data_IF_986156819312
#
_entry.id   IF_986156819312
#
_cell.length_a   1.000
_cell.length_b   1.000
_cell.length_c   1.000
_cell.angle_alpha   90.00
_cell.angle_beta   90.00
_cell.angle_gamma   90.00
#
_symmetry.space_group_name_H-M   'P 1'
#
loop_
_entity.id
_entity.type
_entity.pdbx_description
1 polymer ?
#
# COMPACT_ATOMS: atom_id res chain seq x y z
N UNK A 1 -0.05 12.12 0.32
CA UNK A 1 1.47 12.03 0.33
C UNK A 1 2.51 12.37 1.56
N UNK A 2 2.01 13.49 2.36
CA UNK A 2 2.64 13.31 3.35
C UNK A 2 2.23 12.27 4.72
N UNK A 3 1.68 11.99 4.70
CA UNK A 3 1.11 10.53 5.76
C UNK A 3 1.53 9.53 5.14
N UNK A 4 1.24 9.54 3.95
CA UNK A 4 2.30 7.87 3.36
C UNK A 4 3.47 7.97 3.53
N UNK A 5 4.02 9.02 3.30
CA UNK A 5 5.37 9.20 3.42
C UNK A 5 5.98 8.72 5.10
N UNK A 6 5.67 9.80 6.12
CA UNK A 6 5.42 9.40 7.43
C UNK A 6 5.68 7.89 7.98
N UNK A 7 4.92 7.10 7.18
CA UNK A 7 4.32 5.38 7.33
C UNK A 7 5.32 4.94 6.99
N UNK A 8 5.72 5.31 5.64
CA UNK A 8 6.85 4.77 4.53
C UNK A 8 8.25 4.60 5.47
N UNK A 9 8.39 5.74 5.48
CA UNK A 9 9.78 6.27 6.56
C UNK A 9 9.65 5.11 7.75
N UNK A 10 8.71 4.73 8.16
CA UNK A 10 8.86 3.94 9.20
C UNK A 10 9.02 2.29 9.24
N UNK A 11 8.62 1.61 7.57
CA UNK A 11 8.91 1.04 7.62
C UNK A 11 9.50 0.87 5.40
N UNK A 12 10.39 1.21 5.25
CA UNK A 12 10.98 1.76 4.31
C UNK A 12 11.23 -0.07 3.61
N UNK A 13 11.44 -0.98 3.86
CA UNK A 13 12.02 -2.20 3.69
C UNK A 13 10.33 -2.69 3.03
N UNK A 14 8.94 -2.67 3.79
CA UNK A 14 7.94 -2.95 3.62
C UNK A 14 6.89 -2.37 2.50
N UNK A 15 6.34 -3.29 1.37
CA UNK A 15 5.28 -2.61 0.47
C UNK A 15 3.98 -1.90 1.37
N UNK A 16 3.82 -0.66 1.30
CA UNK A 16 3.26 0.02 2.39
C UNK A 16 1.61 -0.13 1.31
N UNK A 17 0.49 -0.83 1.68
CA UNK A 17 -0.78 -0.86 1.23
C UNK A 17 -1.38 0.06 2.15
N UNK A 18 -1.46 1.51 1.13
CA UNK A 18 -2.45 2.47 2.29
C UNK A 18 -4.18 2.54 1.99
N UNK A 19 -4.61 2.67 2.76
CA UNK A 19 -6.00 2.79 2.30
C UNK A 19 -6.32 3.88 2.28
N UNK A 20 -7.18 4.20 1.15
CA UNK A 20 -8.28 5.34 0.51
C UNK A 20 -9.52 5.07 0.04
N UNK A 21 -10.62 5.50 0.77
CA UNK A 21 -11.66 4.90 0.25
C UNK A 21 -11.77 3.24 0.32
N UNK A 22 -12.00 3.15 -0.35
CA UNK A 22 -12.47 1.96 -1.04
C UNK A 22 -11.32 1.02 -1.88
N UNK A 23 -10.18 1.77 -1.74
CA UNK A 23 -8.61 1.10 -2.71
C UNK A 23 -8.10 1.30 -1.43
N UNK A 24 -6.59 0.27 -1.59
CA UNK A 24 -5.42 0.08 -1.17
C UNK A 24 -4.66 0.26 -2.81
N UNK A 25 -4.13 1.71 -2.14
CA UNK A 25 -3.18 2.14 -2.62
C UNK A 25 -1.56 2.33 -2.32
N UNK A 26 -0.87 2.02 -3.78
CA UNK A 26 0.66 2.19 -3.25
C UNK A 26 1.13 2.94 -4.25
N UNK A 27 2.23 3.49 -3.98
CA UNK A 27 2.90 4.95 -4.39
C UNK A 27 4.74 4.69 -4.79
N UNK A 28 5.34 4.86 -5.39
CA UNK A 28 6.40 5.24 -6.55
C UNK A 28 6.84 3.63 -6.62
N UNK A 29 8.08 3.24 -5.79
CA UNK A 29 8.70 2.15 -6.09
C UNK A 29 7.73 0.88 -5.94
N UNK A 30 7.16 1.42 -4.59
CA UNK A 30 6.18 0.56 -4.22
C UNK A 30 5.29 -0.25 -5.18
N UNK A 31 4.79 0.88 -5.87
CA UNK A 31 3.75 0.81 -7.34
C UNK A 31 4.10 0.23 -7.86
N UNK A 32 5.21 0.40 -8.63
CA UNK A 32 5.99 -0.40 -9.69
C UNK A 32 6.02 -1.48 -9.56
N UNK A 33 6.66 -2.24 -8.24
CA UNK A 33 6.57 -3.47 -8.10
C UNK A 33 5.41 -4.17 -7.82
N UNK A 34 4.12 -3.62 -7.14
CA UNK A 34 3.11 -3.99 -6.67
C UNK A 34 2.20 -4.29 -8.33
N UNK A 35 2.06 -3.21 -9.36
CA UNK A 35 2.03 -3.20 -10.59
C UNK A 35 2.63 -4.62 -11.21
N UNK A 36 3.56 -4.95 -11.01
CA UNK A 36 4.45 -6.20 -11.89
C UNK A 36 3.98 -7.22 -11.00
N UNK A 37 4.01 -7.53 -9.90
CA UNK A 37 3.38 -9.06 -9.05
C UNK A 37 1.91 -9.37 -9.08
N UNK A 38 0.85 -8.25 -9.07
CA UNK A 38 -0.16 -8.32 -9.27
C UNK A 38 -0.84 -8.48 -10.27
N UNK A 39 -0.24 -7.88 -11.46
CA UNK A 39 -0.72 -7.42 -12.52
C UNK A 39 -1.78 -6.55 -12.88
N UNK A 40 -1.22 -5.79 -12.12
CA UNK A 40 -2.69 -4.30 -11.98
C UNK A 40 -1.73 -3.22 -12.89
N UNK A 41 -3.31 -2.52 -13.51
CA UNK A 41 -2.91 -1.15 -13.61
C UNK A 41 -1.12 -0.60 -13.07
N UNK A 42 -0.12 -0.07 -13.28
CA UNK A 42 0.60 0.69 -13.20
C UNK A 42 0.16 2.13 -13.81
N UNK A 43 -0.77 3.44 -12.87
CA UNK A 43 -0.40 4.86 -13.22
C UNK A 43 0.19 4.98 -12.65
N UNK A 44 0.04 6.94 -12.68
CA UNK A 44 0.65 8.19 -12.25
C UNK A 44 -0.66 8.63 -11.22
N UNK A 45 -0.36 9.14 -10.11
CA UNK A 45 -1.13 10.76 -9.41
C UNK A 45 -0.16 12.13 -9.93
N UNK A 46 -0.69 12.76 -10.16
CA UNK A 46 -0.41 14.36 -10.26
C UNK A 46 -0.83 14.76 -8.62
N UNK A 47 0.53 15.28 -8.67
CA UNK A 47 0.61 15.73 -7.05
C UNK A 47 1.47 17.77 -7.52
N UNK A 48 0.60 18.21 -8.18
CA UNK A 48 0.94 19.68 -8.82
C UNK A 48 2.07 19.45 -9.69
N UNK A 49 3.17 19.89 -9.94
CA UNK A 49 4.35 19.52 -10.93
C UNK A 49 4.74 18.33 -10.84
N UNK A 50 4.54 17.59 -10.11
CA UNK A 50 5.22 16.33 -9.75
C UNK A 50 4.30 15.02 -10.25
N UNK A 51 4.63 14.14 -10.67
CA UNK A 51 4.08 12.69 -10.92
C UNK A 51 4.83 11.85 -10.25
N UNK A 52 3.99 10.83 -9.65
CA UNK A 52 4.37 9.87 -8.87
C UNK A 52 3.81 8.56 -8.87
N UNK A 53 3.81 7.58 -9.64
CA UNK A 53 3.97 6.10 -9.55
C UNK A 53 2.15 5.61 -8.73
N UNK A 54 1.62 5.10 -9.54
CA UNK A 54 0.73 4.76 -8.67
C UNK A 54 -0.20 3.69 -8.88
N UNK A 55 -0.02 2.45 -8.27
CA UNK A 55 -0.66 1.02 -8.58
C UNK A 55 -1.93 0.73 -6.90
N UNK A 56 -3.07 0.35 -7.16
CA UNK A 56 -4.00 0.24 -6.79
C UNK A 56 -4.85 -0.99 -6.78
N UNK A 57 -5.49 -1.39 -5.69
CA UNK A 57 -6.72 -2.53 -5.82
C UNK A 57 -7.99 -1.91 -5.31
N UNK A 58 -9.24 -2.47 -5.33
CA UNK A 58 -10.34 -2.43 -4.17
C UNK A 58 -10.04 -3.08 -3.02
N UNK A 59 -10.54 -2.53 -2.00
CA UNK A 59 -10.41 -3.19 -0.39
C UNK A 59 -10.37 -4.67 0.08
N UNK A 60 -11.81 -4.75 -0.81
CA UNK A 60 -12.66 -6.13 -0.72
C UNK A 60 -11.54 -7.07 -1.55
N UNK A 61 -10.55 -6.75 -2.00
CA UNK A 61 -9.52 -7.46 -2.54
C UNK A 61 -8.49 -8.22 -2.02
N UNK A 62 -8.37 -7.28 -1.13
CA UNK A 62 -7.18 -7.58 -0.32
C UNK A 62 -7.07 -8.96 0.20
N UNK A 63 -8.22 -10.04 0.36
CA UNK A 63 -7.61 -11.75 0.78
C UNK A 63 -7.45 -11.61 -0.78
N UNK A 64 -7.47 -11.59 -1.63
CA UNK A 64 -6.96 -11.83 -3.05
C UNK A 64 -5.29 -11.34 -3.44
N UNK A 65 -5.48 -10.20 -2.81
CA UNK A 65 -4.00 -9.80 -4.05
C UNK A 65 -2.79 -9.84 -3.06
N UNK A 66 -3.26 -9.91 -1.03
CA UNK A 66 -2.01 -9.44 -0.18
C UNK A 66 -1.70 -10.88 -0.35
N UNK A 67 -2.37 -12.19 -0.52
CA UNK A 67 -1.16 -13.61 -0.76
C UNK A 67 0.23 -13.41 -1.56
N UNK A 68 -0.62 -13.32 -2.93
CA UNK A 68 0.39 -12.51 -3.94
C UNK A 68 1.57 -12.22 -3.56
N UNK A 69 1.37 -10.87 -2.63
CA UNK A 69 2.28 -9.81 -2.49
C UNK A 69 3.42 -10.94 -1.58
N UNK A 70 2.87 -11.36 -1.03
CA UNK A 70 3.49 -11.60 0.33
C UNK A 70 4.38 -13.47 -0.39
N UNK A 71 3.75 -13.99 -0.92
CA UNK A 71 4.17 -14.94 -1.66
C UNK A 71 5.33 -14.51 -2.55
N UNK A 72 5.59 -13.46 -3.18
CA UNK A 72 6.46 -13.05 -3.93
C UNK A 72 7.40 -12.41 -2.96
N UNK A 73 7.92 -12.47 -2.12
CA UNK A 73 8.93 -12.10 -0.80
C UNK A 73 8.67 -10.78 -0.36
N UNK A 74 7.78 -10.33 -0.30
CA UNK A 74 7.50 -8.69 -0.05
C UNK A 74 6.90 -8.75 1.24
N UNK A 75 7.82 -7.90 2.38
CA UNK A 75 6.94 -7.62 3.42
C UNK A 75 5.73 -6.61 2.93
N UNK A 76 5.08 -6.73 3.79
CA UNK A 76 3.41 -5.87 3.43
C UNK A 76 3.25 -5.41 4.60
N UNK A 77 3.05 -3.85 4.63
CA UNK A 77 2.46 -3.15 5.78
C UNK A 77 0.83 -2.35 5.03
N UNK A 78 -0.02 -2.63 6.18
CA UNK A 78 -1.52 -2.57 5.62
C UNK A 78 -1.72 -0.79 6.52
N UNK A 79 -1.99 -0.21 5.94
CA UNK A 79 -2.71 1.23 6.86
C UNK A 79 -4.12 1.42 6.44
N UNK A 80 -4.97 0.73 7.29
CA UNK A 80 -6.39 1.25 7.26
C UNK A 80 -6.71 2.80 8.09
N UNK A 81 -6.52 3.78 7.20
CA UNK A 81 -7.10 5.10 7.31
C UNK A 81 -8.81 4.75 7.77
N UNK A 82 -8.95 4.69 9.12
CA UNK A 82 -10.37 5.22 9.83
C UNK A 82 -10.85 6.56 9.26
N UNK A 83 -11.64 7.17 8.82
CA UNK A 83 -12.10 8.28 9.07
C UNK A 83 -12.16 9.13 9.99
N UNK A 84 -12.43 8.32 10.97
CA UNK A 84 -13.10 9.09 12.20
C UNK A 84 -11.74 9.54 13.40
N UNK A 85 -11.02 10.81 13.47
CA UNK A 85 -9.81 10.89 14.23
C UNK A 85 -9.99 10.67 15.55
N UNK A 86 -11.19 10.06 15.88
CA UNK A 86 -11.58 9.43 17.29
C UNK A 86 -10.87 8.01 17.42
N UNK A 87 -11.18 7.47 16.07
CA UNK A 87 -11.14 5.95 16.04
C UNK A 87 -9.40 5.79 16.10
N UNK A 88 -8.57 5.30 16.69
CA UNK A 88 -7.43 4.99 16.88
C UNK A 88 -6.68 4.65 15.87
N UNK A 89 -5.75 5.03 15.13
CA UNK A 89 -4.56 5.18 14.04
C UNK A 89 -4.56 3.66 14.18
N UNK A 90 -5.46 2.06 13.77
CA UNK A 90 -4.89 1.10 13.52
C UNK A 90 -3.93 0.60 12.63
N UNK A 91 -2.27 1.11 12.74
CA UNK A 91 -1.54 0.32 12.13
C UNK A 91 -1.71 -1.14 12.13
N UNK A 92 -2.08 -1.93 11.41
CA UNK A 92 -2.27 -3.53 11.26
C UNK A 92 -0.97 -3.63 10.59
N UNK A 93 -0.18 -3.85 11.44
CA UNK A 93 0.92 -4.38 11.17
C UNK A 93 1.32 -5.96 10.66
N UNK A 94 1.10 -6.19 9.60
CA UNK A 94 1.15 -8.06 9.29
C UNK A 94 2.14 -8.17 8.72
N UNK A 95 3.58 -8.37 9.42
CA UNK A 95 4.71 -9.27 9.16
C UNK A 95 4.51 -10.48 9.27
N UNK A 96 4.48 -10.51 8.02
CA UNK A 96 4.48 -11.98 7.74
C UNK A 96 5.81 -12.49 7.74
N UNK A 97 6.67 -12.79 8.41
CA UNK A 97 7.84 -13.80 8.42
C UNK A 97 7.90 -15.64 8.06
N UNK A 98 8.93 -15.51 6.85
CA UNK A 98 8.25 -16.76 6.38
C UNK A 98 7.36 -18.00 6.85
N UNK A 99 6.65 -18.72 5.54
CA UNK A 99 6.36 -20.08 5.91
C UNK A 99 7.90 -20.95 5.40
#
# INVERSE_FOLDING_TARGET
MQQYNAIKAKYPDALLLFRVGDFYETFGEDAIKAARILGIVLTNRANGSSKIELAGFPHHSLDTYLPKLVRSGCRVAICDQLEDPKATKKIVKRVLLNW
#
